data_IF_803258631261
#
_entry.id   IF_803258631261
#
_cell.length_a   1.000
_cell.length_b   1.000
_cell.length_c   1.000
_cell.angle_alpha   90.00
_cell.angle_beta   90.00
_cell.angle_gamma   90.00
#
_symmetry.space_group_name_H-M   'P 1'
#
loop_
_entity.id
_entity.type
_entity.pdbx_description
1 polymer ?
#
# COMPACT_ATOMS: atom_id res chain seq x y z
N UNK A 1 -23.06 -5.43 -12.54
CA UNK A 1 -22.36 -4.56 -11.40
C UNK A 1 -20.92 -4.22 -12.70
N UNK A 2 -20.92 -3.21 -12.94
CA UNK A 2 -19.51 -2.79 -13.49
C UNK A 2 -18.01 -3.26 -13.00
N UNK A 3 -16.85 -3.46 -13.89
CA UNK A 3 -15.97 -3.81 -13.31
C UNK A 3 -15.11 -2.36 -13.16
N UNK A 4 -14.16 -3.10 -12.00
CA UNK A 4 -13.40 -1.96 -11.22
C UNK A 4 -12.22 -1.21 -12.02
N UNK A 5 -12.27 0.29 -12.09
CA UNK A 5 -11.30 0.75 -12.78
C UNK A 5 -9.62 0.46 -11.77
N UNK A 6 -9.88 0.51 -11.30
CA UNK A 6 -8.42 -0.17 -10.15
C UNK A 6 -8.45 -1.22 -9.33
N UNK A 7 -7.80 -2.27 -9.43
CA UNK A 7 -7.69 -3.48 -8.67
C UNK A 7 -6.32 -3.54 -8.33
N UNK A 8 -6.71 -3.85 -7.33
CA UNK A 8 -5.25 -3.75 -5.96
C UNK A 8 -5.16 -4.98 -5.26
N UNK A 9 -4.29 -5.82 -5.26
CA UNK A 9 -4.08 -6.92 -4.30
C UNK A 9 -2.81 -6.54 -3.57
N UNK A 10 -2.65 -7.57 -2.59
CA UNK A 10 -1.23 -7.54 -1.98
C UNK A 10 -0.45 -6.27 -1.61
N UNK A 11 -0.83 -5.59 -1.65
CA UNK A 11 -0.17 -4.30 -2.16
C UNK A 11 0.82 -4.01 -0.63
N UNK A 12 2.30 -3.52 -0.74
CA UNK A 12 3.61 -3.89 -0.21
C UNK A 12 4.29 -2.79 -0.09
N UNK A 13 4.49 -1.95 0.69
CA UNK A 13 5.58 -0.85 0.73
C UNK A 13 6.35 -1.07 1.94
N UNK A 14 7.74 -1.56 2.28
CA UNK A 14 8.58 -1.53 3.46
C UNK A 14 9.61 -0.68 2.93
N UNK A 15 10.39 0.72 4.03
CA UNK A 15 11.38 1.58 3.51
C UNK A 15 12.33 0.93 4.49
N UNK A 16 13.64 0.59 3.98
CA UNK A 16 14.96 0.63 4.89
C UNK A 16 15.23 1.84 5.75
N UNK A 17 15.44 1.60 6.81
CA UNK A 17 15.27 2.77 8.03
C UNK A 17 17.56 2.89 7.69
N UNK A 18 17.10 4.13 7.70
CA UNK A 18 18.89 4.72 7.64
C UNK A 18 19.05 5.66 8.60
N UNK A 19 20.06 4.68 9.19
CA UNK A 19 20.61 5.35 10.68
C UNK A 19 21.24 4.36 11.91
N UNK A 20 22.90 4.49 11.71
CA UNK A 20 23.75 4.52 12.63
C UNK A 20 24.16 2.54 12.76
N UNK A 21 25.24 2.62 13.30
CA UNK A 21 25.91 1.52 13.25
C UNK A 21 24.79 -0.05 13.93
N UNK A 22 23.38 -0.02 13.55
CA UNK A 22 22.58 -0.74 13.61
C UNK A 22 21.15 -0.62 12.74
N UNK A 23 21.76 -0.32 11.31
CA UNK A 23 21.06 -0.18 10.21
C UNK A 23 20.69 -1.80 9.48
N UNK A 24 19.86 -2.22 10.42
CA UNK A 24 19.08 -3.47 9.46
C UNK A 24 17.70 -3.36 9.50
N UNK A 25 16.77 -2.33 10.00
CA UNK A 25 15.38 -3.01 10.28
C UNK A 25 14.58 -1.83 8.95
N UNK A 26 13.53 -2.67 8.54
CA UNK A 26 12.62 -2.41 7.74
C UNK A 26 11.19 -1.46 8.10
N UNK A 27 10.98 -0.62 8.03
CA UNK A 27 9.28 -0.15 8.21
C UNK A 27 8.30 -0.60 7.39
N UNK A 28 7.64 -1.34 7.33
CA UNK A 28 6.61 -1.39 6.51
C UNK A 28 5.05 -0.65 7.10
N UNK A 29 5.11 0.09 5.22
CA UNK A 29 4.41 1.12 5.64
C UNK A 29 2.81 0.95 5.06
N UNK A 30 3.27 -0.30 3.94
CA UNK A 30 1.69 -1.11 4.01
C UNK A 30 2.36 -2.02 3.81
N UNK A 31 1.64 -3.28 4.68
CA UNK A 31 1.68 -4.83 4.05
C UNK A 31 0.23 -5.54 4.00
N UNK A 32 0.41 -6.17 2.56
CA UNK A 32 -0.87 -7.11 2.50
C UNK A 32 -2.56 -6.10 1.96
N UNK A 33 -2.10 -4.53 1.62
CA UNK A 33 -3.76 -3.97 1.54
C UNK A 33 -4.43 -4.36 0.00
N UNK A 34 -5.43 -4.81 0.03
CA UNK A 34 -6.57 -4.99 -1.23
C UNK A 34 -7.32 -4.32 -1.07
N UNK A 35 -7.54 -3.23 -2.23
CA UNK A 35 -8.70 -2.56 -2.59
C UNK A 35 -8.98 -2.31 -4.05
N UNK A 36 -11.01 -2.06 -4.27
CA UNK A 36 -10.94 -1.71 -5.76
C UNK A 36 -11.33 -0.35 -5.45
N UNK A 37 -11.52 0.69 -6.64
CA UNK A 37 -11.74 1.83 -7.19
C UNK A 37 -12.78 1.79 -8.43
N UNK A 38 -13.52 1.53 -8.19
CA UNK A 38 -14.48 1.80 -9.32
C UNK A 38 -14.89 3.07 -9.76
N UNK A 39 -15.96 3.13 -11.67
CA UNK A 39 -15.88 3.69 -11.76
C UNK A 39 -17.23 5.15 -10.94
N UNK A 40 -16.48 6.32 -10.78
CA UNK A 40 -17.16 7.34 -10.75
C UNK A 40 -17.11 7.14 -8.97
N UNK A 41 -16.27 6.57 -8.20
CA UNK A 41 -15.59 6.48 -7.11
C UNK A 41 -14.64 6.89 -6.36
N UNK A 42 -14.31 8.01 -5.51
CA UNK A 42 -13.55 8.56 -4.68
C UNK A 42 -12.98 7.82 -3.62
N UNK A 43 -11.94 7.33 -3.43
CA UNK A 43 -11.33 6.62 -2.01
C UNK A 43 -10.00 7.85 -1.61
N UNK A 44 -10.31 7.74 -0.22
CA UNK A 44 -9.39 8.70 0.65
C UNK A 44 -8.53 7.44 1.67
N UNK A 45 -7.41 7.73 1.29
CA UNK A 45 -6.19 7.27 1.97
C UNK A 45 -5.99 7.97 3.17
N UNK A 46 -6.24 7.17 4.86
CA UNK A 46 -5.73 8.33 5.88
C UNK A 46 -4.34 7.19 6.84
#
# INVERSE_FOLDING_TARGET
>A
MTEPLLKVRGLAKHFPVRGGFRAGGLVRAVDGVDFDVRPGETLGLV
#
